data_IF_584839674000
#
_entry.id   IF_584839674000
#
_cell.length_a   1.000
_cell.length_b   1.000
_cell.length_c   1.000
_cell.angle_alpha   90.00
_cell.angle_beta   90.00
_cell.angle_gamma   90.00
#
_symmetry.space_group_name_H-M   'P 1'
#
loop_
_entity.id
_entity.type
_entity.pdbx_description
1 polymer ?
#
# COMPACT_ATOMS: atom_id res chain seq x y z
N UNK A 1 1.25 1.32 4.65
CA UNK A 1 0.16 0.87 4.25
C UNK A 1 -0.55 -0.36 5.10
N UNK A 2 0.53 -1.79 4.82
CA UNK A 2 0.54 -3.01 5.02
C UNK A 2 0.14 -3.10 6.49
N UNK A 3 0.64 -2.39 7.51
CA UNK A 3 0.61 -2.62 8.78
C UNK A 3 -0.73 -1.86 9.71
N UNK A 4 -0.93 -0.85 8.77
CA UNK A 4 -2.88 -0.46 9.15
C UNK A 4 -3.45 -1.05 8.57
N UNK A 5 -3.43 -1.80 7.36
CA UNK A 5 -4.38 -2.65 7.04
C UNK A 5 -4.44 -4.15 8.40
N UNK A 6 -3.32 -4.33 8.98
CA UNK A 6 -3.18 -5.22 9.82
C UNK A 6 -4.11 -5.30 11.13
N UNK A 7 -3.20 -3.89 11.22
CA UNK A 7 -4.42 -3.32 12.49
C UNK A 7 -5.58 -3.04 12.47
N UNK A 8 -6.21 -3.04 11.01
CA UNK A 8 -7.46 -2.62 10.90
C UNK A 8 -8.23 -4.31 10.42
N UNK A 9 -7.71 -5.42 10.49
CA UNK A 9 -8.69 -6.31 10.46
C UNK A 9 -8.57 -6.58 8.82
N UNK A 10 -7.90 -5.82 8.13
CA UNK A 10 -8.39 -5.57 6.62
C UNK A 10 -7.46 -7.12 5.71
N UNK A 11 -8.34 -7.31 4.76
CA UNK A 11 -7.37 -8.33 3.42
C UNK A 11 -6.41 -7.63 2.91
N UNK A 12 -5.48 -7.70 2.08
CA UNK A 12 -4.52 -7.21 1.19
C UNK A 12 -5.06 -6.46 0.19
N UNK A 13 -6.51 -6.84 -0.34
CA UNK A 13 -7.52 -6.13 -0.87
C UNK A 13 -8.12 -4.61 -0.41
N UNK A 14 -7.75 -4.68 0.88
CA UNK A 14 -8.06 -3.08 1.90
C UNK A 14 -9.99 -3.72 2.01
N UNK A 15 -10.55 -4.56 2.25
CA UNK A 15 -12.07 -4.73 2.22
C UNK A 15 -11.32 -5.91 3.66
N UNK A 16 -12.60 -5.98 4.51
CA UNK A 16 -12.99 -6.64 5.54
C UNK A 16 -13.02 -8.78 5.35
N UNK A 17 -12.15 -9.18 6.19
CA UNK A 17 -11.80 -10.12 5.82
C UNK A 17 -11.98 -11.13 7.30
N UNK A 18 -12.07 -12.54 6.87
CA UNK A 18 -12.52 -13.38 8.23
C UNK A 18 -10.67 -13.31 8.63
N UNK A 19 -10.68 -13.55 10.20
CA UNK A 19 -9.56 -13.64 10.93
C UNK A 19 -8.41 -14.23 10.56
N UNK A 20 -8.44 -15.47 9.70
CA UNK A 20 -7.45 -15.91 9.10
C UNK A 20 -6.65 -15.20 7.69
N UNK A 21 -7.24 -14.92 7.26
CA UNK A 21 -7.32 -14.33 6.20
C UNK A 21 -6.54 -12.71 6.36
N UNK A 22 -7.17 -12.06 7.12
CA UNK A 22 -5.94 -10.89 7.93
C UNK A 22 -5.02 -10.97 8.80
N UNK A 23 -4.38 -12.01 9.40
CA UNK A 23 -3.69 -12.49 10.33
C UNK A 23 -2.13 -12.37 9.36
N UNK A 24 -1.94 -12.09 8.11
CA UNK A 24 -0.98 -12.76 7.42
C UNK A 24 -0.95 -11.19 6.70
N UNK A 25 -1.91 -10.41 6.55
CA UNK A 25 -2.36 -8.81 5.26
C UNK A 25 -0.50 -8.11 5.10
N UNK A 26 -0.18 -8.07 6.46
CA UNK A 26 1.21 -7.41 6.47
C UNK A 26 2.22 -7.92 5.78
N UNK A 27 1.98 -9.31 5.85
CA UNK A 27 3.28 -10.15 5.48
C UNK A 27 3.01 -10.20 3.54
N UNK A 28 1.80 -10.33 3.31
CA UNK A 28 1.50 -10.80 1.84
C UNK A 28 1.41 -9.28 1.04
N UNK A 29 1.50 -8.14 2.03
CA UNK A 29 1.47 -6.78 1.11
C UNK A 29 2.94 -6.96 1.02
N UNK A 30 3.67 -7.06 1.71
CA UNK A 30 5.53 -6.95 2.12
C UNK A 30 5.77 -7.63 0.59
N UNK A 31 5.22 -8.90 0.82
CA UNK A 31 6.11 -9.76 0.00
C UNK A 31 5.59 -9.34 -1.64
N UNK A 32 4.06 -8.73 -2.11
CA UNK A 32 4.02 -8.18 -2.99
C UNK A 32 5.14 -7.21 -3.57
N UNK A 33 5.30 -6.42 -2.59
CA UNK A 33 6.07 -5.02 -3.34
C UNK A 33 7.71 -5.49 -3.22
N UNK A 34 8.16 -6.27 -2.10
CA UNK A 34 8.98 -7.04 -2.51
C UNK A 34 9.39 -7.71 -3.43
N UNK A 35 8.57 -8.40 -4.34
CA UNK A 35 8.60 -9.56 -5.51
C UNK A 35 8.50 -8.38 -6.60
N UNK A 36 8.15 -7.06 -6.88
CA UNK A 36 7.26 -6.24 -7.72
C UNK A 36 9.04 -5.83 -7.95
N UNK A 37 9.67 -5.47 -6.51
CA UNK A 37 10.92 -4.29 -6.57
C UNK A 37 12.17 -5.47 -7.07
N UNK A 38 12.49 -6.86 -6.67
CA UNK A 38 13.17 -7.25 -7.04
C UNK A 38 12.81 -7.84 -8.80
N UNK A 39 11.68 -7.98 -9.40
CA UNK A 39 11.33 -8.38 -10.44
C UNK A 39 11.90 -6.88 -11.61
N UNK A 40 11.88 -5.67 -10.78
CA UNK A 40 12.19 -4.60 -11.53
C UNK A 40 13.88 -4.46 -11.25
N UNK A 41 14.58 -4.44 -10.58
CA UNK A 41 16.06 -4.16 -10.50
C UNK A 41 16.58 -5.50 -11.51
N UNK A 42 16.02 -6.91 -11.40
CA UNK A 42 16.53 -8.23 -11.95
C UNK A 42 16.35 -7.77 -13.54
N UNK A 43 15.28 -6.86 -13.81
CA UNK A 43 14.93 -6.62 -15.10
C UNK A 43 16.26 -5.29 -15.56
N UNK A 44 16.50 -4.35 -14.86
CA UNK A 44 17.34 -3.54 -15.09
C UNK A 44 18.76 -3.92 -15.26
N UNK A 45 19.23 -5.13 -13.86
CA UNK A 45 20.29 -5.66 -14.06
C UNK A 45 20.51 -6.32 -15.53
N UNK A 46 19.67 -7.28 -15.76
CA UNK A 46 19.81 -7.78 -17.14
C UNK A 46 19.55 -7.31 -18.73
N UNK A 47 18.97 -5.97 -18.57
CA UNK A 47 18.51 -5.52 -19.76
C UNK A 47 19.30 -3.45 -19.22
N UNK A 48 20.37 -3.29 -19.31
CA UNK A 48 20.84 -1.92 -18.80
C UNK A 48 20.66 -0.98 -20.09
N UNK A 49 20.11 0.25 -19.44
CA UNK A 49 19.89 1.06 -20.74
C UNK A 49 20.76 1.86 -21.43
N UNK A 50 21.67 1.53 -20.48
CA UNK A 50 23.48 2.39 -21.12
C UNK A 50 24.55 1.20 -20.41
N UNK A 51 25.52 0.87 -22.08
CA UNK A 51 26.12 0.24 -22.26
C UNK A 51 27.19 0.48 -23.10
N UNK A 52 28.53 0.59 -22.55
CA UNK A 52 29.59 1.02 -22.83
C UNK A 52 29.77 2.44 -23.62
N UNK A 53 29.01 3.13 -22.49
CA UNK A 53 29.54 4.70 -23.23
C UNK A 53 27.66 4.83 -23.84
N UNK A 54 26.87 3.94 -24.56
CA UNK A 54 26.07 4.37 -25.45
C UNK A 54 24.45 4.10 -24.54
N UNK A 55 23.61 4.44 -25.20
CA UNK A 55 22.10 4.06 -24.80
C UNK A 55 21.74 2.75 -25.71
N UNK A 56 21.57 1.66 -25.15
CA UNK A 56 21.09 0.32 -25.66
C UNK A 56 19.81 0.90 -25.29
N UNK A 57 18.48 0.68 -26.53
CA UNK A 57 17.49 0.26 -26.00
C UNK A 57 16.89 -0.79 -25.94
N UNK A 58 16.22 -1.22 -24.46
CA UNK A 58 16.43 -2.27 -24.54
C UNK A 58 14.65 -3.09 -25.54
N UNK A 59 14.88 -4.23 -25.75
CA UNK A 59 13.89 -5.09 -26.46
C UNK A 59 12.54 -4.59 -25.90
N UNK A 60 11.55 -4.17 -27.15
CA UNK A 60 10.44 -3.46 -27.35
C UNK A 60 9.36 -4.23 -26.11
N UNK A 61 9.46 -5.91 -26.21
CA UNK A 61 9.03 -6.70 -25.61
C UNK A 61 9.26 -6.35 -23.91
N UNK A 62 10.40 -6.01 -23.40
CA UNK A 62 10.62 -6.28 -21.72
C UNK A 62 10.51 -4.41 -21.79
N UNK A 63 10.70 -3.73 -22.19
CA UNK A 63 9.53 -2.32 -21.88
C UNK A 63 8.10 -2.69 -21.62
N UNK A 64 7.59 -3.02 -22.64
CA UNK A 64 5.94 -3.02 -22.72
C UNK A 64 5.83 -4.11 -21.08
N UNK A 65 6.69 -5.28 -20.85
CA UNK A 65 6.55 -6.01 -19.88
C UNK A 65 6.20 -5.19 -18.37
N UNK A 66 7.70 -4.45 -18.46
CA UNK A 66 7.69 -3.60 -16.99
C UNK A 66 6.40 -3.01 -16.61
N UNK A 67 6.20 -1.98 -17.93
CA UNK A 67 5.47 -1.07 -18.01
C UNK A 67 4.03 -1.36 -17.36
N UNK A 68 3.56 -2.93 -18.36
CA UNK A 68 2.25 -3.42 -17.73
C UNK A 68 2.55 -4.13 -16.21
N UNK A 69 3.43 -4.57 -15.93
CA UNK A 69 3.65 -4.91 -14.02
C UNK A 69 3.62 -3.71 -13.38
N UNK A 70 4.22 -2.37 -13.81
CA UNK A 70 4.31 -1.27 -13.17
C UNK A 70 2.87 -0.82 -12.99
N UNK A 71 1.92 -0.84 -14.18
CA UNK A 71 0.62 -0.03 -14.43
C UNK A 71 -0.11 -1.12 -13.20
N UNK A 72 -0.04 -2.23 -13.24
CA UNK A 72 -1.07 -3.64 -12.31
C UNK A 72 -0.59 -2.82 -10.99
N UNK A 73 0.63 -2.50 -10.32
CA UNK A 73 0.83 -2.29 -9.23
C UNK A 73 0.43 -1.53 -8.78
N UNK A 74 0.22 0.09 -9.79
CA UNK A 74 -0.16 1.14 -9.70
C UNK A 74 -1.59 1.08 -9.10
N UNK A 75 -2.46 0.28 -9.88
CA UNK A 75 -3.69 0.22 -10.18
C UNK A 75 -4.30 -0.48 -9.09
N UNK A 76 -3.27 -1.70 -8.21
CA UNK A 76 -3.76 -2.43 -7.09
C UNK A 76 -3.51 -1.38 -5.97
N UNK A 77 -2.31 -0.44 -5.75
CA UNK A 77 -1.93 0.49 -4.73
C UNK A 77 -3.01 1.73 -4.34
N UNK A 78 -3.62 1.81 -5.56
CA UNK A 78 -4.36 3.02 -5.83
C UNK A 78 -6.22 2.55 -5.04
N UNK A 79 -6.30 1.21 -5.76
CA UNK A 79 -7.73 0.71 -5.26
C UNK A 79 -7.32 0.12 -3.53
N UNK A 80 -6.22 -0.44 -3.23
CA UNK A 80 -6.28 -0.50 -1.67
C UNK A 80 -5.93 0.45 -0.97
N UNK A 81 -5.76 1.54 -1.06
CA UNK A 81 -6.01 2.79 -0.31
C UNK A 81 -7.56 3.28 -0.53
N UNK A 82 -7.78 3.48 -1.22
CA UNK A 82 -9.30 4.06 -1.60
C UNK A 82 -10.49 2.87 -0.94
N UNK A 83 -10.11 1.91 -0.91
CA UNK A 83 -11.33 0.67 0.00
C UNK A 83 -10.75 0.66 1.52
N UNK A 84 -9.48 0.96 1.76
CA UNK A 84 -8.83 0.98 3.37
C UNK A 84 -9.68 2.18 3.99
N UNK A 85 -9.62 3.66 2.54
CA UNK A 85 -10.12 4.69 3.10
C UNK A 85 -11.44 4.74 3.71
N UNK A 86 -12.56 3.97 2.40
CA UNK A 86 -13.78 3.86 2.62
C UNK A 86 -14.51 3.13 3.79
N UNK A 87 -13.58 1.88 4.03
CA UNK A 87 -14.02 1.27 5.27
C UNK A 87 -13.41 1.97 6.78
N UNK A 88 -12.60 3.02 6.78
CA UNK A 88 -12.42 3.58 8.27
C UNK A 88 -13.41 4.59 8.26
N UNK A 89 -13.97 5.53 6.87
CA UNK A 89 -14.80 6.32 6.83
C UNK A 89 -16.39 5.95 7.54
N UNK A 90 -16.58 4.51 7.11
CA UNK A 90 -17.82 3.58 7.20
C UNK A 90 -17.68 3.18 8.97
N UNK A 91 -16.71 3.24 9.19
CA UNK A 91 -16.30 2.58 10.31
C UNK A 91 -16.53 3.63 11.73
N UNK A 92 -15.77 4.48 11.34
CA UNK A 92 -15.91 6.16 12.05
C UNK A 92 -17.42 7.24 11.61
N UNK A 93 -18.25 6.56 10.69
CA UNK A 93 -19.27 7.25 10.08
C UNK A 93 -18.90 8.80 9.70
N UNK A 94 -17.61 9.15 9.33
CA UNK A 94 -17.10 10.28 8.61
C UNK A 94 -17.85 10.51 7.30
N UNK A 95 -18.61 11.56 6.94
CA UNK A 95 -19.27 12.32 5.91
C UNK A 95 -17.99 12.45 4.67
N UNK A 96 -18.57 12.15 3.72
CA UNK A 96 -18.61 12.84 2.57
C UNK A 96 -18.56 14.70 2.14
N UNK A 97 -17.40 14.95 1.90
CA UNK A 97 -17.52 16.88 2.14
C UNK A 97 -17.38 17.53 1.01
N UNK A 98 -16.57 16.75 -0.07
CA UNK A 98 -16.27 17.75 -1.16
C UNK A 98 -16.70 16.70 -2.91
N UNK A 99 -16.83 15.52 -2.50
CA UNK A 99 -17.18 14.40 -3.77
C UNK A 99 -17.53 13.85 -3.62
N UNK A 100 -18.84 13.31 -3.78
CA UNK A 100 -19.80 12.13 -3.83
C UNK A 100 -19.22 11.24 -4.32
N UNK A 101 -18.17 9.97 -3.70
CA UNK A 101 -18.39 8.88 -4.09
C UNK A 101 -17.11 8.66 -5.32
N UNK A 102 -16.52 9.73 -5.12
CA UNK A 102 -15.35 9.94 -6.04
C UNK A 102 -14.10 11.04 -5.18
N UNK A 103 -14.10 11.52 -3.82
CA UNK A 103 -13.16 11.90 -2.86
C UNK A 103 -12.62 10.38 -2.38
N UNK A 104 -12.70 9.61 -1.86
CA UNK A 104 -11.88 8.19 -1.56
C UNK A 104 -10.45 7.92 -3.02
N UNK A 105 -11.12 8.03 -3.97
CA UNK A 105 -10.25 7.92 -6.02
C UNK A 105 -9.08 9.12 -5.73
N UNK A 106 -10.09 10.72 -5.78
CA UNK A 106 -9.10 11.12 -6.06
C UNK A 106 -8.20 11.69 -4.74
N UNK A 107 -8.04 11.62 -3.53
CA UNK A 107 -7.49 11.57 -2.49
C UNK A 107 -6.36 10.40 -2.41
N UNK A 108 -6.63 9.40 -3.04
CA UNK A 108 -5.78 8.28 -3.38
C UNK A 108 -4.77 8.55 -4.32
N UNK A 109 -5.02 9.28 -5.50
CA UNK A 109 -4.27 9.38 -6.70
C UNK A 109 -3.15 10.52 -6.16
N UNK A 110 -4.05 11.69 -5.49
CA UNK A 110 -3.22 13.27 -5.26
C UNK A 110 -2.57 12.71 -4.09
N UNK A 111 -2.96 12.50 -3.26
CA UNK A 111 -2.10 12.27 -1.97
C UNK A 111 -1.98 11.05 -1.11
N UNK A 112 -1.48 10.29 -1.31
CA UNK A 112 -1.13 8.84 -1.39
C UNK A 112 -0.63 9.00 0.56
N UNK A 113 0.56 9.59 0.52
CA UNK A 113 0.92 9.56 1.77
C UNK A 113 -0.08 10.38 2.91
N UNK A 114 -0.42 11.53 2.34
CA UNK A 114 -1.28 12.06 3.57
C UNK A 114 -2.11 11.26 4.41
N UNK A 115 -2.98 10.18 2.73
CA UNK A 115 -4.54 9.73 3.41
C UNK A 115 -3.54 8.37 4.29
N UNK A 116 -2.62 7.61 4.31
CA UNK A 116 -2.03 6.79 5.07
C UNK A 116 -1.76 7.46 6.19
N UNK A 117 -0.95 8.47 6.48
CA UNK A 117 -0.87 9.47 7.72
C UNK A 117 -2.27 9.65 8.63
N UNK A 118 -3.07 10.04 7.91
CA UNK A 118 -4.10 10.38 8.80
C UNK A 118 -4.53 9.01 8.95
N UNK A 119 -4.96 7.62 8.26
CA UNK A 119 -5.33 6.63 8.57
C UNK A 119 -4.65 6.13 10.10
N UNK A 120 -2.93 6.06 9.62
CA UNK A 120 -2.34 5.95 10.55
C UNK A 120 -2.48 6.38 12.19
N UNK A 121 -2.92 7.67 11.57
CA UNK A 121 -3.14 8.80 13.48
C UNK A 121 -4.17 8.63 13.58
N UNK A 122 -5.85 8.02 13.18
CA UNK A 122 -6.65 7.73 13.93
C UNK A 122 -6.82 6.50 14.22
N UNK A 123 -5.96 5.23 13.28
CA UNK A 123 -5.63 3.90 14.13
C UNK A 123 -4.53 3.52 15.06
N UNK A 124 -3.79 4.73 15.31
CA UNK A 124 -2.83 4.44 16.39
C UNK A 124 -2.75 5.16 17.24
N UNK A 125 -2.70 5.19 18.24
CA UNK A 125 -1.86 6.21 19.90
C UNK A 125 -0.46 6.05 19.84
N UNK A 126 0.39 7.82 18.96
CA UNK A 126 1.57 7.62 18.49
C UNK A 126 2.51 8.43 19.47
N UNK A 127 1.71 9.10 20.59
CA UNK A 127 1.95 9.62 21.51
C UNK A 127 2.73 8.99 22.68
N UNK A 128 1.89 8.19 23.02
CA UNK A 128 1.80 7.21 24.26
C UNK A 128 2.76 5.63 23.44
N UNK A 129 2.65 5.77 22.32
CA UNK A 129 3.24 4.17 21.89
C UNK A 129 4.26 4.71 20.83
N UNK A 130 4.92 4.81 20.73
CA UNK A 130 6.44 5.00 19.58
C UNK A 130 6.20 3.98 18.06
N UNK A 131 6.26 4.55 17.11
CA UNK A 131 6.10 3.46 15.72
C UNK A 131 7.27 2.91 15.94
N UNK A 132 6.89 1.52 15.28
CA UNK A 132 7.64 0.35 15.16
C UNK A 132 7.52 -0.01 13.58
N UNK A 133 8.90 -0.29 12.98
CA UNK A 133 9.09 -0.12 11.67
C UNK A 133 8.99 -1.85 11.27
N UNK A 134 9.46 -2.56 12.03
CA UNK A 134 9.54 -4.00 11.91
C UNK A 134 8.57 -4.81 12.43
N UNK A 135 7.55 -4.26 12.98
CA UNK A 135 6.40 -4.74 13.73
C UNK A 135 4.97 -5.07 12.80
N UNK A 136 4.32 -6.43 12.91
CA UNK A 136 3.18 -6.34 12.27
C UNK A 136 2.07 -5.22 12.08
N UNK A 137 2.24 -4.77 13.27
CA UNK A 137 0.78 -3.22 13.51
C UNK A 137 1.30 -2.08 13.57
N UNK A 138 2.75 -2.14 13.20
CA UNK A 138 3.72 -0.69 13.41
C UNK A 138 3.54 0.09 14.81
N UNK A 139 3.10 -0.49 15.92
CA UNK A 139 3.35 -0.43 16.88
C UNK A 139 3.45 -1.11 18.21
N UNK A 140 4.20 -1.49 19.49
CA UNK A 140 4.66 -1.46 20.26
C UNK A 140 3.93 -2.76 20.78
N UNK A 141 4.79 -4.48 20.97
CA UNK A 141 3.27 -5.66 21.52
C UNK A 141 2.47 -4.86 22.44
N UNK A 142 3.03 -4.38 23.36
CA UNK A 142 2.37 -3.53 24.58
C UNK A 142 1.06 -2.49 24.40
N UNK A 143 1.13 -1.89 22.71
CA UNK A 143 0.27 -0.86 22.77
C UNK A 143 -1.65 -1.70 22.96
N UNK A 144 -2.48 -1.24 22.88
CA UNK A 144 -3.87 -1.52 22.76
C UNK A 144 -4.44 -1.52 21.96
N UNK A 145 -5.31 -2.51 21.18
CA UNK A 145 -5.84 -2.64 19.84
C UNK A 145 -6.86 -1.36 20.25
N UNK A 146 -6.53 0.02 19.56
CA UNK A 146 -7.79 0.72 19.17
C UNK A 146 -8.21 0.64 17.78
N UNK A 147 -9.51 0.12 17.95
CA UNK A 147 -10.35 -0.29 16.83
C UNK A 147 -11.72 -0.08 16.68
#
# INVERSE_FOLDING_TARGET
>A
MGQVMQRLNLTWLGGPGSPEQTKSTFIVVLTIVLSFTVFSMAMDYMFPAYVNGYYAQPPTWISTTKNLASMLIIVWCIYVRMKTREYVRNKYRIPEERCIGCEDLCCSIWCSPCIVAQIARHTGEYETYPSMCCTKTGLPNNAPEIV
#
